data_IF_300093454868
#
_entry.id   IF_300093454868
#
_cell.length_a   1.000
_cell.length_b   1.000
_cell.length_c   1.000
_cell.angle_alpha   90.00
_cell.angle_beta   90.00
_cell.angle_gamma   90.00
#
_symmetry.space_group_name_H-M   'P 1'
#
loop_
_entity.id
_entity.type
_entity.pdbx_description
1 polymer ?
#
# COMPACT_ATOMS: atom_id res chain seq x y z
N UNK A 1 7.62 -16.32 20.02
CA UNK A 1 6.03 -16.73 20.09
C UNK A 1 5.96 -16.67 18.12
N UNK A 2 5.43 -17.49 17.65
CA UNK A 2 5.09 -17.87 16.23
C UNK A 2 3.86 -17.17 16.17
N UNK A 3 3.59 -16.12 15.47
CA UNK A 3 2.19 -15.30 14.99
C UNK A 3 1.67 -15.58 13.51
N UNK A 4 -0.03 -15.86 13.60
CA UNK A 4 -0.27 -16.43 12.47
C UNK A 4 -1.67 -15.81 11.76
N UNK A 5 -1.61 -15.70 10.04
CA UNK A 5 -1.94 -15.29 9.94
C UNK A 5 -3.38 -15.72 9.18
N UNK A 6 -4.70 -15.91 10.08
CA UNK A 6 -6.02 -16.85 9.65
C UNK A 6 -6.70 -16.68 8.85
N UNK A 7 -7.54 -15.41 8.38
CA UNK A 7 -7.99 -14.77 7.52
C UNK A 7 -7.94 -13.20 6.81
N UNK A 8 -8.22 -13.63 5.88
CA UNK A 8 -7.91 -12.35 5.09
C UNK A 8 -9.13 -11.74 4.14
N UNK A 9 -9.91 -10.54 4.29
CA UNK A 9 -10.85 -10.21 3.97
C UNK A 9 -10.86 -8.57 3.49
N UNK A 10 -10.88 -7.97 2.09
CA UNK A 10 -11.03 -6.49 1.42
C UNK A 10 -12.50 -6.84 2.86
N UNK A 11 -13.28 -5.32 3.20
CA UNK A 11 -14.01 -5.64 4.32
C UNK A 11 -15.45 -5.24 3.42
N UNK A 12 -15.94 -6.04 4.02
CA UNK A 12 -17.88 -5.96 3.59
C UNK A 12 -18.29 -4.91 4.81
N UNK A 13 -19.34 -4.28 4.75
CA UNK A 13 -19.79 -3.10 5.86
C UNK A 13 -20.63 -3.58 6.88
N UNK A 14 -20.87 -4.60 7.08
CA UNK A 14 -21.33 -5.41 8.01
C UNK A 14 -21.36 -6.82 9.05
N UNK A 15 -20.80 -6.69 10.40
CA UNK A 15 -20.84 -7.92 10.63
C UNK A 15 -20.16 -7.40 12.34
N UNK A 16 -21.19 -7.96 12.82
CA UNK A 16 -21.49 -7.50 14.52
C UNK A 16 -19.95 -8.16 15.43
N UNK A 17 -19.37 -7.10 16.15
CA UNK A 17 -18.21 -7.48 17.01
C UNK A 17 -18.50 -6.77 18.54
N UNK A 18 -18.67 -7.47 19.62
CA UNK A 18 -19.02 -7.00 20.91
C UNK A 18 -18.22 -5.32 21.15
N UNK A 19 -19.07 -5.22 21.87
CA UNK A 19 -18.41 -3.44 22.02
C UNK A 19 -17.24 -2.95 23.37
N UNK A 20 -16.70 -3.88 23.19
CA UNK A 20 -15.41 -3.89 24.14
C UNK A 20 -13.74 -3.86 22.92
N UNK A 21 -14.22 -4.03 21.43
CA UNK A 21 -12.73 -3.83 21.24
C UNK A 21 -12.43 -2.18 20.48
N UNK A 22 -11.47 -2.04 21.47
CA UNK A 22 -10.87 -0.38 21.17
C UNK A 22 -10.39 -0.39 19.87
N UNK A 23 -10.83 -0.04 19.10
CA UNK A 23 -10.80 0.85 17.98
C UNK A 23 -9.31 1.52 17.84
N UNK A 24 -8.17 0.99 17.81
CA UNK A 24 -6.91 1.35 16.90
C UNK A 24 -6.58 1.39 15.88
N UNK A 25 -7.52 2.71 15.08
CA UNK A 25 -7.54 3.40 13.55
C UNK A 25 -7.22 4.57 13.90
N UNK A 26 -6.15 5.51 14.23
CA UNK A 26 -5.82 6.71 13.42
C UNK A 26 -4.50 7.07 14.40
N UNK A 27 -3.19 6.74 14.16
CA UNK A 27 -2.18 6.72 15.17
C UNK A 27 -1.01 8.49 14.31
N UNK A 28 -1.81 9.26 14.03
CA UNK A 28 -0.94 10.47 13.40
C UNK A 28 0.19 10.47 14.61
N UNK A 29 1.45 10.14 14.27
CA UNK A 29 2.63 10.32 15.42
C UNK A 29 2.57 11.64 15.20
N UNK A 30 2.26 12.95 16.09
CA UNK A 30 3.06 14.42 16.09
C UNK A 30 3.67 15.03 15.16
N UNK A 31 2.87 16.31 14.36
CA UNK A 31 3.86 17.02 13.79
C UNK A 31 4.49 16.79 12.67
N UNK A 32 3.76 16.27 11.94
CA UNK A 32 3.79 16.48 10.48
C UNK A 32 2.43 15.63 9.68
N UNK A 33 1.64 16.29 8.43
CA UNK A 33 0.48 16.44 7.94
C UNK A 33 0.09 15.12 6.95
N UNK A 34 1.47 14.00 7.30
CA UNK A 34 0.90 12.80 6.21
C UNK A 34 0.36 11.96 6.99
N UNK A 35 -1.03 11.27 6.03
CA UNK A 35 -1.47 10.36 6.35
C UNK A 35 -0.58 9.14 6.43
N UNK A 36 -0.66 8.32 7.30
CA UNK A 36 0.27 7.10 7.99
C UNK A 36 -1.14 6.10 7.78
N UNK A 37 -0.26 5.11 6.11
CA UNK A 37 -0.72 4.08 5.96
C UNK A 37 -0.45 3.21 7.86
N UNK A 38 -1.71 2.23 8.09
CA UNK A 38 -2.48 1.76 9.78
C UNK A 38 -1.08 0.52 9.97
N UNK A 39 -0.24 0.35 10.62
CA UNK A 39 0.82 -0.21 11.19
C UNK A 39 0.23 -1.57 12.02
N UNK A 40 0.52 -2.90 11.18
CA UNK A 40 -0.21 -3.89 11.46
C UNK A 40 0.91 -4.43 12.71
N UNK A 41 2.14 -3.65 12.28
CA UNK A 41 2.81 -4.36 13.51
C UNK A 41 2.38 -3.97 15.16
N UNK A 42 1.85 -3.22 15.44
CA UNK A 42 1.21 -2.52 16.83
C UNK A 42 0.54 -3.93 17.31
N UNK A 43 -0.34 -4.17 16.52
CA UNK A 43 -1.56 -5.15 16.98
C UNK A 43 -0.50 -6.84 16.79
N UNK A 44 0.79 -6.91 16.24
CA UNK A 44 1.24 -7.65 16.93
C UNK A 44 2.26 -8.03 18.39
N UNK A 45 2.38 -6.73 18.77
CA UNK A 45 3.30 -5.96 20.00
C UNK A 45 2.02 -6.53 20.77
N UNK A 46 0.59 -6.13 21.07
CA UNK A 46 -0.15 -6.50 21.96
C UNK A 46 -0.45 -8.25 22.04
N UNK A 47 -0.03 -8.89 20.80
CA UNK A 47 0.14 -10.53 21.20
C UNK A 47 1.01 -10.94 21.40
N UNK A 48 2.17 -9.99 21.40
CA UNK A 48 3.77 -10.76 22.07
C UNK A 48 3.78 -10.49 23.00
N UNK A 49 2.80 -9.58 23.79
CA UNK A 49 3.16 -9.12 24.89
C UNK A 49 1.88 -9.79 26.01
N UNK A 50 1.07 -10.45 25.46
CA UNK A 50 -0.03 -11.28 25.41
C UNK A 50 -1.19 -9.99 26.01
N UNK A 51 -1.11 -9.22 25.77
CA UNK A 51 -2.32 -8.28 25.80
C UNK A 51 -3.54 -8.60 24.58
N UNK A 52 -3.57 -9.21 23.82
CA UNK A 52 -4.68 -9.77 22.76
C UNK A 52 -4.08 -11.60 22.46
N UNK A 53 -5.11 -12.28 22.25
CA UNK A 53 -4.40 -13.78 21.57
C UNK A 53 -5.11 -13.44 19.89
N UNK A 54 -6.20 -12.76 19.69
CA UNK A 54 -6.69 -12.49 18.07
C UNK A 54 -7.19 -11.32 18.05
N UNK A 55 -6.20 -10.80 16.62
CA UNK A 55 -6.69 -8.99 16.48
C UNK A 55 -6.95 -8.96 14.90
N UNK A 56 -8.24 -8.01 14.83
CA UNK A 56 -8.43 -7.69 13.55
C UNK A 56 -7.70 -6.52 12.91
N UNK A 57 -6.57 -7.03 11.99
CA UNK A 57 -5.70 -5.99 11.38
C UNK A 57 -6.11 -5.15 9.77
N UNK A 58 -6.83 -4.35 10.07
CA UNK A 58 -7.60 -3.90 8.85
C UNK A 58 -6.11 -2.30 7.88
N UNK A 59 -6.97 -2.08 6.94
CA UNK A 59 -6.44 -0.64 6.85
C UNK A 59 -7.40 -0.50 5.62
N UNK A 60 -8.20 0.66 5.73
CA UNK A 60 -9.22 1.90 4.52
C UNK A 60 -9.00 2.69 4.47
N UNK A 61 -9.42 3.34 3.41
CA UNK A 61 -9.30 4.82 2.54
C UNK A 61 -10.29 4.45 1.81
N UNK A 62 -11.29 6.34 2.05
CA UNK A 62 -11.98 6.86 0.97
C UNK A 62 -11.53 8.36 0.20
N UNK A 63 -10.98 8.35 -0.34
CA UNK A 63 -10.20 9.25 -0.99
C UNK A 63 -11.47 10.29 -1.92
N UNK A 64 -12.55 9.56 -2.46
CA UNK A 64 -13.11 10.05 -2.93
C UNK A 64 -14.36 10.91 -2.10
N UNK A 65 -14.29 10.77 -1.40
CA UNK A 65 -15.06 11.17 0.22
C UNK A 65 -14.57 12.51 0.94
N UNK A 66 -13.05 12.65 0.84
CA UNK A 66 -12.02 13.93 1.25
C UNK A 66 -12.59 15.11 1.34
N UNK A 67 -13.09 15.78 2.43
CA UNK A 67 -13.78 17.12 2.41
C UNK A 67 -12.95 18.24 1.87
N UNK A 68 -14.05 18.96 1.32
CA UNK A 68 -13.21 20.65 1.49
C UNK A 68 -13.47 21.40 2.85
N UNK A 69 -12.28 22.02 3.30
CA UNK A 69 -11.85 22.83 4.60
C UNK A 69 -11.49 24.32 4.81
N UNK A 70 -12.67 24.77 5.47
CA UNK A 70 -12.11 26.61 5.40
C UNK A 70 -11.70 26.53 6.98
N UNK A 71 -11.20 27.20 6.89
CA UNK A 71 -10.06 27.52 8.46
C UNK A 71 -9.82 28.89 8.42
N UNK A 72 -9.59 28.75 9.66
CA UNK A 72 -9.58 30.04 10.61
C UNK A 72 -11.36 31.08 10.78
N UNK A 73 -11.95 29.86 10.61
CA UNK A 73 -13.38 31.11 11.00
C UNK A 73 -14.05 30.75 12.10
N UNK A 74 -13.50 29.95 12.94
CA UNK A 74 -14.29 29.74 14.23
C UNK A 74 -14.62 30.77 15.34
N UNK A 75 -13.59 31.54 15.51
CA UNK A 75 -13.80 32.88 15.92
C UNK A 75 -13.72 34.13 15.49
N UNK A 76 -14.51 34.61 14.24
CA UNK A 76 -14.50 35.18 14.15
C UNK A 76 -13.45 35.78 12.96
N UNK A 77 -13.60 36.69 12.01
CA UNK A 77 -12.56 36.76 10.48
C UNK A 77 -12.35 38.52 10.33
N UNK A 78 -11.21 38.59 9.71
CA UNK A 78 -11.52 40.07 9.36
C UNK A 78 -11.75 40.75 8.30
N UNK A 79 -12.38 41.84 8.19
CA UNK A 79 -12.65 41.85 6.90
C UNK A 79 -11.45 42.22 5.97
N UNK A 80 -12.24 41.56 5.18
CA UNK A 80 -11.45 41.00 3.56
C UNK A 80 -9.87 40.13 3.92
N UNK A 81 -10.43 39.38 4.71
CA UNK A 81 -9.64 38.11 5.26
C UNK A 81 -10.04 37.46 3.39
N UNK A 82 -9.19 36.61 3.15
CA UNK A 82 -8.92 35.42 2.15
C UNK A 82 -9.43 34.11 2.51
N UNK A 83 -10.20 33.99 2.79
CA UNK A 83 -10.41 32.41 2.88
C UNK A 83 -10.83 31.33 1.95
N UNK A 84 -10.30 30.67 1.75
CA UNK A 84 -9.63 29.25 0.81
C UNK A 84 -10.59 28.08 1.53
N UNK A 85 -11.24 27.75 0.33
CA UNK A 85 -12.15 26.33 0.03
C UNK A 85 -10.96 24.91 -0.05
N UNK A 86 -10.03 24.73 1.27
CA UNK A 86 -9.23 24.35 0.65
C UNK A 86 -9.59 22.22 0.69
N UNK A 87 -8.93 22.03 -0.69
CA UNK A 87 -9.28 20.69 -0.68
C UNK A 87 -8.04 19.48 0.11
N UNK A 88 -8.77 18.72 0.88
CA UNK A 88 -7.87 18.51 2.15
C UNK A 88 -6.92 17.21 1.50
N UNK A 89 -7.56 16.69 0.18
CA UNK A 89 -6.80 15.78 -0.37
C UNK A 89 -5.35 15.84 -0.85
N UNK A 90 -5.72 17.39 -1.62
CA UNK A 90 -4.54 17.78 -2.53
C UNK A 90 -3.01 18.34 -1.22
N UNK A 91 -4.16 18.77 -0.81
CA UNK A 91 -3.25 19.38 0.62
C UNK A 91 -1.98 18.18 1.25
N UNK A 92 -2.86 16.85 1.55
CA UNK A 92 -2.19 15.86 2.35
C UNK A 92 -0.75 14.63 1.25
N UNK A 93 -0.89 15.59 -0.12
CA UNK A 93 -0.12 14.47 -0.74
C UNK A 93 1.47 15.52 -0.84
N UNK A 94 1.11 17.05 -0.38
CA UNK A 94 2.22 17.44 -0.02
C UNK A 94 2.79 17.37 1.44
N UNK A 95 4.12 17.36 1.13
CA UNK A 95 4.72 17.12 2.32
C UNK A 95 4.99 19.01 3.30
N UNK A 96 4.32 19.27 4.07
CA UNK A 96 4.71 20.27 4.54
C UNK A 96 5.97 20.82 5.29
N UNK A 97 6.63 19.77 5.66
CA UNK A 97 7.83 20.09 6.35
C UNK A 97 8.64 20.58 5.23
N UNK A 98 9.18 19.62 3.73
CA UNK A 98 10.07 19.69 3.11
C UNK A 98 9.55 20.91 1.70
N UNK A 99 7.63 20.99 1.95
CA UNK A 99 7.29 21.61 0.80
C UNK A 99 7.46 21.37 -0.75
N UNK A 100 7.39 20.17 -0.48
CA UNK A 100 7.26 19.27 -2.01
C UNK A 100 6.26 18.23 -2.34
N UNK A 101 5.50 18.06 -2.92
CA UNK A 101 4.65 17.12 -3.64
C UNK A 101 4.61 16.00 -3.87
N UNK A 102 4.80 14.75 -3.31
CA UNK A 102 4.89 13.48 -3.22
C UNK A 102 5.41 13.16 -4.72
N UNK A 103 4.77 13.49 -5.59
CA UNK A 103 5.14 13.25 -7.31
C UNK A 103 6.69 13.72 -7.28
N UNK A 104 7.01 15.21 -6.94
CA UNK A 104 8.15 15.78 -7.24
C UNK A 104 9.36 14.61 -6.36
N UNK A 105 9.23 14.38 -5.08
CA UNK A 105 9.70 13.49 -4.55
C UNK A 105 10.61 11.85 -5.29
N UNK A 106 9.90 11.73 -6.19
CA UNK A 106 9.72 10.43 -7.34
C UNK A 106 10.65 11.00 -8.00
N UNK A 107 10.30 12.56 -8.55
CA UNK A 107 11.13 12.86 -9.88
C UNK A 107 12.92 13.06 -9.05
N UNK A 108 13.18 13.31 -7.74
CA UNK A 108 14.21 13.19 -7.22
C UNK A 108 14.95 11.72 -7.22
N UNK A 109 14.49 11.28 -7.22
CA UNK A 109 14.92 9.60 -7.46
C UNK A 109 14.73 9.17 -8.91
N UNK A 110 14.12 9.54 -9.48
CA UNK A 110 14.76 9.50 -10.72
C UNK A 110 15.92 10.21 -11.55
N UNK A 111 16.17 11.45 -11.07
CA UNK A 111 17.08 12.03 -11.85
C UNK A 111 18.65 11.51 -10.75
N UNK A 112 18.43 11.60 -8.82
CA UNK A 112 19.28 10.50 -8.40
C UNK A 112 19.76 9.29 -9.25
N UNK A 113 19.02 8.22 -9.32
CA UNK A 113 19.13 7.03 -9.99
C UNK A 113 19.14 6.99 -11.74
N UNK A 114 19.39 7.83 -12.23
CA UNK A 114 18.96 7.84 -13.47
C UNK A 114 18.36 7.15 -14.28
N UNK A 115 17.00 7.40 -13.60
CA UNK A 115 15.81 6.60 -14.37
C UNK A 115 14.94 7.38 -15.54
N UNK A 116 14.71 7.11 -16.49
CA UNK A 116 14.42 8.05 -17.76
C UNK A 116 13.00 7.80 -17.80
N UNK A 117 12.04 8.92 -18.38
CA UNK A 117 10.70 8.75 -18.76
C UNK A 117 10.26 7.76 -19.26
N UNK A 118 11.15 6.69 -20.29
CA UNK A 118 10.97 5.52 -21.17
C UNK A 118 10.93 4.34 -20.23
N UNK A 119 11.91 4.26 -19.14
CA UNK A 119 11.99 3.28 -18.02
C UNK A 119 10.63 2.98 -17.39
N UNK A 120 10.00 4.30 -17.06
CA UNK A 120 8.85 4.71 -15.62
C UNK A 120 7.53 4.12 -16.78
N UNK A 121 7.54 4.37 -18.13
CA UNK A 121 6.15 3.94 -19.26
C UNK A 121 6.51 3.16 -19.65
N UNK A 122 7.82 1.68 -19.69
CA UNK A 122 7.66 0.65 -19.97
C UNK A 122 7.33 -0.35 -18.67
N UNK A 123 7.88 0.21 -17.51
CA UNK A 123 7.49 -0.34 -15.65
C UNK A 123 5.94 -0.13 -15.24
N UNK A 124 5.27 0.77 -16.31
CA UNK A 124 3.52 1.34 -16.24
C UNK A 124 2.92 0.29 -16.59
N UNK A 125 3.34 0.06 -18.26
CA UNK A 125 2.98 -0.91 -19.06
C UNK A 125 2.86 -2.18 -18.53
N UNK A 126 4.13 -2.46 -18.16
CA UNK A 126 4.28 -4.08 -16.92
C UNK A 126 3.41 -4.71 -16.01
N UNK A 127 3.35 -3.35 -15.20
CA UNK A 127 2.02 -3.51 -14.24
C UNK A 127 0.86 -3.49 -14.60
N UNK A 128 0.39 -3.29 -15.53
CA UNK A 128 -0.96 -2.99 -16.59
C UNK A 128 -1.21 -4.17 -16.81
N UNK A 129 -0.42 -4.59 -17.53
CA UNK A 129 0.09 -6.40 -18.03
C UNK A 129 -0.20 -7.34 -17.50
N UNK A 130 0.74 -7.20 -16.36
CA UNK A 130 0.96 -8.10 -15.00
C UNK A 130 -0.77 -8.57 -14.58
N UNK A 131 -1.20 -7.59 -14.39
CA UNK A 131 -2.88 -6.94 -13.31
C UNK A 131 -3.76 -7.47 -14.19
N UNK A 132 -3.53 -7.77 -15.65
CA UNK A 132 -4.75 -7.67 -16.71
C UNK A 132 -4.79 -9.78 -16.70
N UNK A 133 -3.24 -9.65 -16.53
CA UNK A 133 -3.35 -11.61 -16.65
C UNK A 133 -3.53 -11.90 -15.28
N UNK A 134 -3.09 -11.72 -14.24
CA UNK A 134 -3.76 -12.19 -12.63
C UNK A 134 -4.71 -12.31 -12.94
N UNK A 135 -5.71 -11.24 -13.13
CA UNK A 135 -6.96 -10.71 -13.23
C UNK A 135 -7.43 -11.93 -13.77
N UNK A 136 -7.27 -12.16 -15.09
CA UNK A 136 -8.41 -13.36 -16.15
C UNK A 136 -7.99 -14.88 -15.65
N UNK A 137 -6.54 -14.72 -15.05
CA UNK A 137 -6.20 -16.00 -14.51
C UNK A 137 -6.86 -16.10 -13.19
N UNK A 138 -7.43 -15.71 -12.15
CA UNK A 138 -8.27 -15.79 -10.92
C UNK A 138 -7.46 -15.30 -10.15
N UNK A 139 -6.30 -15.08 -10.14
CA UNK A 139 -5.37 -14.98 -8.47
C UNK A 139 -5.97 -13.96 -7.52
N UNK A 140 -7.00 -12.97 -8.10
CA UNK A 140 -7.35 -12.14 -7.07
C UNK A 140 -8.50 -12.81 -6.51
N UNK A 141 -9.08 -14.21 -6.70
CA UNK A 141 -10.13 -14.09 -6.53
C UNK A 141 -10.48 -15.06 -4.97
N UNK A 142 -9.56 -15.35 -3.97
CA UNK A 142 -9.04 -15.87 -2.55
C UNK A 142 -9.22 -14.60 -1.82
N UNK A 143 -8.78 -13.20 -2.21
CA UNK A 143 -8.26 -11.94 -1.73
C UNK A 143 -9.66 -11.23 -1.62
N UNK A 144 -10.20 -11.31 -3.18
CA UNK A 144 -11.32 -10.10 -2.93
C UNK A 144 -12.52 -10.44 -2.16
N UNK A 145 -12.69 -9.50 -1.96
CA UNK A 145 -14.36 -9.32 -1.06
C UNK A 145 -15.32 -8.73 -1.98
N UNK A 146 -16.60 -9.21 -2.55
CA UNK A 146 -17.39 -8.52 -3.32
C UNK A 146 -18.27 -7.76 -2.30
N UNK A 147 -18.11 -6.10 -3.29
CA UNK A 147 -19.03 -5.26 -2.41
C UNK A 147 -20.56 -5.11 -3.47
N UNK A 148 -21.71 -5.09 -2.68
CA UNK A 148 -22.78 -4.65 -4.05
C UNK A 148 -22.67 -2.76 -3.77
N UNK A 149 -23.00 -2.81 -5.26
CA UNK A 149 -22.85 -1.10 -5.75
C UNK A 149 -24.12 -1.22 -6.54
N UNK A 150 -24.32 0.33 -6.22
CA UNK A 150 -25.22 0.78 -7.26
C UNK A 150 -25.19 1.16 -8.68
N UNK A 151 -25.75 0.78 -10.04
CA UNK A 151 -25.44 1.32 -10.79
C UNK A 151 -26.28 2.16 -12.08
N UNK A 152 -26.50 2.40 -12.63
CA UNK A 152 -27.64 3.10 -13.56
C UNK A 152 -28.53 1.66 -13.72
N UNK A 153 -28.23 0.66 -14.05
CA UNK A 153 -28.78 -1.06 -14.33
C UNK A 153 -29.46 -1.26 -13.35
N UNK A 154 -28.96 -1.02 -12.13
CA UNK A 154 -29.31 -1.52 -10.68
C UNK A 154 -28.27 -2.00 -9.33
N UNK A 155 -28.57 -2.70 -8.80
CA UNK A 155 -27.63 -3.23 -7.40
C UNK A 155 -26.67 -4.18 -8.57
N UNK A 156 -25.36 -4.33 -8.40
CA UNK A 156 -24.26 -5.06 -8.99
C UNK A 156 -23.35 -5.81 -8.34
N UNK A 157 -22.87 -6.86 -8.08
CA UNK A 157 -21.83 -6.93 -7.40
C UNK A 157 -20.38 -6.88 -7.75
N UNK A 158 -19.61 -5.97 -7.86
CA UNK A 158 -18.20 -5.35 -7.49
C UNK A 158 -17.36 -6.08 -6.93
N UNK A 159 -16.33 -6.26 -7.76
CA UNK A 159 -15.71 -7.98 -7.32
C UNK A 159 -14.65 -7.82 -8.43
N UNK A 160 -14.14 -6.75 -8.82
CA UNK A 160 -12.62 -6.47 -10.22
C UNK A 160 -12.71 -4.87 -9.47
N UNK A 161 -11.61 -4.53 -9.42
CA UNK A 161 -10.73 -3.12 -9.29
C UNK A 161 -11.09 -2.66 -10.52
N UNK A 162 -11.50 -1.05 -10.21
CA UNK A 162 -11.93 -0.29 -11.41
C UNK A 162 -10.69 0.27 -12.13
N UNK A 163 -9.83 0.53 -11.76
CA UNK A 163 -8.73 1.72 -11.75
C UNK A 163 -7.85 0.14 -12.71
N UNK A 164 -7.84 -0.15 -13.28
CA UNK A 164 -7.08 -1.04 -14.43
C UNK A 164 -7.38 -0.28 -16.08
N UNK A 165 -6.13 -0.43 -16.30
CA UNK A 165 -6.49 0.13 -17.73
C UNK A 165 -6.11 -0.98 -18.64
N UNK A 166 -6.56 -2.02 -18.78
CA UNK A 166 -5.99 -2.89 -19.96
C UNK A 166 -5.84 -3.29 -21.18
N UNK A 167 -6.03 -2.07 -21.42
CA UNK A 167 -5.71 -1.79 -23.24
C UNK A 167 -4.63 -0.37 -23.37
N UNK A 168 -3.73 -0.29 -22.22
CA UNK A 168 -2.76 0.58 -22.24
C UNK A 168 -1.44 -0.05 -23.06
N UNK A 169 -1.30 0.68 -23.88
CA UNK A 169 -0.16 0.60 -24.75
C UNK A 169 1.09 2.21 -24.53
N UNK A 170 2.60 1.62 -25.13
CA UNK A 170 3.61 2.41 -24.94
C UNK A 170 3.27 4.06 -25.68
N UNK A 171 2.66 3.62 -27.00
CA UNK A 171 2.36 5.06 -27.41
C UNK A 171 1.30 5.82 -27.15
N UNK A 172 0.75 5.54 -25.88
CA UNK A 172 -0.77 6.06 -25.52
C UNK A 172 0.03 6.95 -23.77
N UNK A 173 1.04 5.60 -23.56
CA UNK A 173 2.07 6.34 -22.09
C UNK A 173 2.98 7.41 -22.56
N UNK A 174 3.63 7.15 -23.33
CA UNK A 174 4.98 8.61 -24.39
C UNK A 174 4.11 9.63 -24.81
N UNK A 175 2.68 9.88 -24.94
CA UNK A 175 2.16 10.61 -25.31
C UNK A 175 1.37 11.62 -23.80
N UNK A 176 1.62 10.77 -22.86
CA UNK A 176 0.80 11.45 -21.17
C UNK A 176 2.04 12.89 -21.05
N UNK A 177 1.24 14.40 -21.02
CA UNK A 177 2.43 14.82 -20.48
C UNK A 177 3.07 14.88 -18.94
N UNK A 178 4.19 15.31 -18.44
CA UNK A 178 4.38 15.12 -17.18
C UNK A 178 3.81 16.53 -16.13
N UNK A 179 3.26 16.02 -14.98
CA UNK A 179 2.15 16.55 -14.31
C UNK A 179 2.95 17.90 -13.31
N UNK A 180 3.94 17.45 -12.99
CA UNK A 180 4.39 17.69 -11.82
C UNK A 180 5.79 18.82 -11.99
N UNK A 181 6.76 18.33 -12.72
CA UNK A 181 8.07 19.11 -13.27
C UNK A 181 8.12 18.81 -15.14
N UNK A 182 8.48 20.14 -15.71
CA UNK A 182 8.88 20.10 -17.25
C UNK A 182 9.98 19.19 -17.06
N UNK A 183 9.77 18.70 -18.54
CA UNK A 183 10.99 17.08 -18.65
C UNK A 183 11.37 16.66 -17.86
N UNK A 184 10.12 16.05 -16.70
CA UNK A 184 10.30 15.03 -15.47
C UNK A 184 9.94 13.49 -16.37
N UNK A 185 9.67 12.81 -15.32
CA UNK A 185 9.31 11.66 -15.64
C UNK A 185 8.07 11.18 -15.28
N UNK A 186 7.15 11.80 -14.14
CA UNK A 186 6.14 11.16 -13.55
C UNK A 186 4.82 11.78 -14.46
N UNK A 187 3.88 11.28 -14.96
CA UNK A 187 2.68 11.39 -15.53
C UNK A 187 1.31 10.29 -15.18
N UNK A 188 0.54 10.72 -15.09
CA UNK A 188 -0.98 9.87 -14.94
C UNK A 188 -0.83 8.85 -15.54
N UNK A 189 -0.18 8.52 -16.34
CA UNK A 189 -0.13 6.88 -16.70
C UNK A 189 0.50 6.06 -15.85
N UNK A 190 2.02 6.69 -15.22
CA UNK A 190 3.04 6.11 -14.50
C UNK A 190 2.84 6.16 -12.75
N UNK A 191 1.93 6.96 -12.19
CA UNK A 191 1.88 7.02 -11.25
C UNK A 191 0.68 6.33 -10.82
N UNK A 192 0.81 5.82 -9.37
CA UNK A 192 -0.69 5.39 -8.96
C UNK A 192 -1.98 6.33 -8.86
N UNK A 193 -2.82 5.34 -9.21
CA UNK A 193 -4.61 6.61 -9.08
C UNK A 193 -5.00 6.79 -7.60
N UNK A 194 -5.22 8.06 -7.31
CA UNK A 194 -6.63 8.04 -6.41
C UNK A 194 -7.51 7.11 -6.54
N UNK A 195 -7.76 6.01 -5.19
CA UNK A 195 -9.00 4.94 -5.39
C UNK A 195 -9.06 5.36 -4.17
N UNK A 196 -10.26 4.27 -3.81
CA UNK A 196 -11.18 3.95 -2.49
C UNK A 196 -11.09 2.47 -2.34
N UNK A 197 -10.93 2.05 -1.18
CA UNK A 197 -10.69 1.03 -0.95
C UNK A 197 -10.57 0.29 0.48
N UNK A 198 -10.67 -1.03 0.84
CA UNK A 198 -9.86 -1.66 2.00
C UNK A 198 -9.83 -2.82 2.40
N UNK A 199 -8.95 -3.23 2.81
CA UNK A 199 -8.26 -4.53 3.36
C UNK A 199 -8.20 -4.94 5.00
N UNK A 200 -8.62 -6.33 5.09
CA UNK A 200 -8.44 -6.92 6.42
C UNK A 200 -8.25 -7.86 6.20
N UNK A 201 -7.22 -8.57 8.01
CA UNK A 201 -6.07 -9.21 7.80
C UNK A 201 -6.82 -9.61 9.54
N UNK A 202 -6.82 -11.03 10.02
CA UNK A 202 -6.81 -11.73 10.73
C UNK A 202 -5.64 -12.45 11.73
N UNK A 203 -5.07 -11.87 12.64
CA UNK A 203 -3.82 -12.32 13.11
C UNK A 203 -4.18 -12.86 14.73
N UNK A 204 -3.35 -13.74 15.11
CA UNK A 204 -3.83 -14.65 15.94
C UNK A 204 -2.37 -15.85 16.62
N UNK A 205 -2.63 -15.34 17.95
CA UNK A 205 -1.51 -16.18 18.45
C UNK A 205 -1.54 -17.71 18.67
N UNK A 206 -0.18 -18.74 18.59
CA UNK A 206 -0.42 -20.07 18.52
C UNK A 206 -1.37 -20.72 19.43
N UNK A 207 -1.48 -20.24 20.90
CA UNK A 207 -2.78 -21.09 21.61
C UNK A 207 -3.84 -20.67 21.10
N UNK A 208 -4.31 -19.03 20.61
CA UNK A 208 -5.57 -19.31 20.04
C UNK A 208 -6.10 -19.79 18.74
N UNK A 209 -4.68 -20.41 17.80
CA UNK A 209 -4.65 -21.48 16.74
C UNK A 209 -5.66 -22.66 17.03
N UNK A 210 -5.11 -23.31 18.38
CA UNK A 210 -5.40 -24.32 18.77
C UNK A 210 -7.00 -24.46 19.38
N UNK A 211 -7.23 -23.25 20.13
CA UNK A 211 -8.25 -23.16 21.33
C UNK A 211 -9.32 -22.77 20.41
N UNK A 212 -9.39 -22.18 19.08
CA UNK A 212 -10.24 -21.97 18.25
C UNK A 212 -10.71 -22.90 17.03
N UNK A 213 -9.55 -23.64 16.53
CA UNK A 213 -9.38 -24.36 15.68
C UNK A 213 -9.27 -23.41 14.69
N UNK A 214 -8.42 -22.83 14.64
CA UNK A 214 -8.26 -21.87 13.41
C UNK A 214 -7.35 -22.47 11.92
N UNK A 215 -7.20 -22.06 11.09
CA UNK A 215 -6.87 -22.59 9.69
C UNK A 215 -5.42 -21.16 9.68
N UNK A 216 -4.24 -21.66 9.99
CA UNK A 216 -3.20 -20.71 9.69
C UNK A 216 -2.92 -20.69 8.03
N UNK A 217 -2.74 -19.45 7.47
CA UNK A 217 -2.57 -19.25 5.69
C UNK A 217 -0.87 -19.26 5.63
N UNK A 218 -0.40 -18.22 6.67
CA UNK A 218 0.89 -17.73 6.70
C UNK A 218 1.50 -17.15 8.24
N UNK A 219 2.46 -17.09 8.58
CA UNK A 219 2.81 -16.80 9.86
C UNK A 219 4.21 -15.72 9.55
N UNK A 220 3.75 -14.27 10.26
CA UNK A 220 4.37 -12.97 10.39
C UNK A 220 5.79 -13.32 11.07
N UNK A 221 7.22 -13.33 10.16
CA UNK A 221 8.41 -13.95 10.54
C UNK A 221 8.71 -12.48 11.38
N UNK A 222 8.95 -11.07 10.57
CA UNK A 222 9.35 -10.13 11.44
C UNK A 222 8.77 -9.03 10.10
N UNK A 223 9.21 -7.74 10.79
CA UNK A 223 8.62 -6.31 10.39
C UNK A 223 9.72 -5.65 10.44
N UNK A 224 9.85 -4.17 9.85
CA UNK A 224 10.54 -3.13 10.57
C UNK A 224 9.79 -2.02 9.62
N UNK A 225 10.07 -1.11 10.24
CA UNK A 225 9.75 0.48 9.94
C UNK A 225 10.95 1.45 10.19
N UNK A 226 11.16 2.25 8.86
CA UNK A 226 12.68 2.84 8.77
C UNK A 226 12.50 4.50 8.26
N UNK A 227 12.82 5.39 9.10
CA UNK A 227 12.72 6.70 8.82
C UNK A 227 14.12 6.89 7.43
N UNK A 228 13.96 7.67 6.42
CA UNK A 228 14.36 8.58 5.48
C UNK A 228 14.82 9.88 5.06
N UNK A 229 15.16 10.53 4.42
CA UNK A 229 15.00 12.06 3.75
C UNK A 229 13.74 12.12 2.90
N UNK A 230 12.59 12.94 3.65
CA UNK A 230 11.38 13.13 3.02
C UNK A 230 11.70 14.20 1.70
N UNK A 231 12.50 14.11 1.17
CA UNK A 231 12.65 14.98 -0.13
C UNK A 231 13.03 13.56 -0.97
N UNK A 232 12.96 12.55 -0.63
CA UNK A 232 13.13 11.24 -1.20
C UNK A 232 12.46 9.83 -0.32
N UNK A 233 11.47 10.54 -0.32
CA UNK A 233 10.33 9.37 0.38
C UNK A 233 10.39 8.00 0.40
N UNK A 234 10.29 8.35 -1.11
CA UNK A 234 9.95 7.12 -2.05
C UNK A 234 11.08 5.42 -1.71
N UNK A 235 12.22 5.96 -1.32
CA UNK A 235 13.40 5.17 -0.82
C UNK A 235 13.40 4.14 0.29
N UNK A 236 12.44 4.76 1.41
CA UNK A 236 11.74 4.46 2.52
C UNK A 236 11.90 2.63 2.42
N UNK A 237 11.70 2.30 1.27
CA UNK A 237 11.33 0.49 1.65
C UNK A 237 12.71 -0.18 1.68
N UNK A 238 14.26 1.01 1.04
CA UNK A 238 15.35 0.02 1.19
C UNK A 238 15.79 -0.24 2.23
N UNK A 239 15.86 0.99 3.16
CA UNK A 239 16.10 0.16 4.51
C UNK A 239 15.28 -0.35 5.35
N UNK A 240 13.74 -0.56 5.43
CA UNK A 240 13.06 -1.75 5.82
C UNK A 240 13.17 -2.58 5.34
N UNK A 241 12.98 -3.13 3.79
CA UNK A 241 13.55 -4.56 3.97
C UNK A 241 14.45 -5.11 4.15
N UNK A 242 15.99 -4.04 4.20
CA UNK A 242 17.15 -4.53 4.81
C UNK A 242 16.98 -4.93 6.27
N UNK A 243 16.57 -4.13 7.13
CA UNK A 243 16.86 -4.48 8.51
C UNK A 243 15.53 -5.35 8.65
N UNK A 244 14.85 -5.56 7.86
CA UNK A 244 13.54 -6.87 8.23
C UNK A 244 14.26 -8.16 8.01
N UNK A 245 14.61 -8.27 7.48
CA UNK A 245 15.64 -9.50 6.31
C UNK A 245 16.73 -9.95 7.26
N UNK A 246 17.72 -8.66 7.71
CA UNK A 246 18.82 -9.07 8.93
C UNK A 246 17.82 -9.50 10.01
N UNK A 247 16.59 -8.70 10.66
CA UNK A 247 16.02 -9.40 12.15
C UNK A 247 15.34 -10.78 11.86
N UNK A 248 15.36 -10.95 10.88
CA UNK A 248 14.48 -12.45 10.59
C UNK A 248 15.88 -13.65 10.01
N UNK A 249 16.89 -13.44 9.90
CA UNK A 249 17.94 -13.80 9.38
C UNK A 249 17.94 -14.13 8.36
N UNK A 250 17.16 -13.54 7.41
CA UNK A 250 16.79 -14.27 5.73
C UNK A 250 18.37 -13.07 4.97
N UNK A 251 17.64 -13.82 3.85
CA UNK A 251 18.48 -12.40 2.89
C UNK A 251 17.77 -12.47 1.39
N UNK A 252 17.43 -11.41 0.43
CA UNK A 252 16.52 -11.29 -0.54
C UNK A 252 16.30 -12.57 -1.58
N UNK A 253 17.41 -13.21 -1.32
CA UNK A 253 17.47 -14.43 -2.02
C UNK A 253 16.56 -15.69 -1.47
N UNK A 254 15.99 -15.51 -0.38
CA UNK A 254 15.60 -16.99 0.63
C UNK A 254 14.25 -15.92 -0.07
N UNK A 255 13.73 -14.94 -0.72
CA UNK A 255 12.20 -14.72 -0.63
C UNK A 255 12.34 -14.93 -2.15
N UNK A 256 10.39 -15.78 -2.13
CA UNK A 256 10.16 -16.01 -3.20
C UNK A 256 8.62 -15.29 -4.21
N UNK A 257 8.77 -14.25 -3.27
CA UNK A 257 8.01 -12.98 -3.96
C UNK A 257 8.50 -11.57 -3.22
N UNK A 258 8.90 -10.35 -3.81
CA UNK A 258 8.55 -9.04 -2.85
C UNK A 258 7.36 -8.60 -3.41
N UNK A 259 6.91 -7.57 -3.27
CA UNK A 259 5.91 -6.39 -3.17
C UNK A 259 6.63 -5.35 -2.87
N UNK A 260 6.79 -4.22 -3.81
CA UNK A 260 7.47 -2.87 -3.46
C UNK A 260 5.64 -1.52 -3.86
N UNK A 261 4.92 -1.29 -2.76
CA UNK A 261 4.02 -0.32 -3.44
C UNK A 261 4.53 0.53 -4.79
N UNK A 262 3.36 0.29 -5.44
CA UNK A 262 3.63 1.36 -6.71
C UNK A 262 3.49 2.82 -6.74
N UNK A 263 3.58 3.65 -5.29
CA UNK A 263 3.47 4.88 -5.60
C UNK A 263 3.60 5.39 -7.17
N UNK A 264 5.21 5.76 -7.75
CA UNK A 264 5.62 6.12 -8.49
C UNK A 264 6.06 4.80 -9.32
N UNK A 265 6.12 5.29 -10.72
CA UNK A 265 7.42 4.26 -11.38
C UNK A 265 8.91 4.66 -11.30
N UNK A 266 9.19 5.95 -11.25
CA UNK A 266 10.50 5.99 -10.81
C UNK A 266 10.72 5.73 -9.31
N UNK A 267 9.53 5.59 -8.16
CA UNK A 267 9.92 5.01 -6.88
C UNK A 267 10.42 4.01 -7.02
N UNK A 268 9.69 3.22 -7.49
CA UNK A 268 9.31 1.48 -7.57
C UNK A 268 11.04 1.01 -8.16
N UNK A 269 11.49 2.03 -9.69
CA UNK A 269 13.03 1.36 -10.35
C UNK A 269 13.80 1.90 -9.35
N UNK A 270 13.91 2.57 -8.43
CA UNK A 270 14.88 3.59 -7.47
C UNK A 270 15.16 2.11 -6.43
N UNK A 271 13.89 2.25 -5.99
CA UNK A 271 13.88 0.39 -4.51
C UNK A 271 14.73 -0.72 -5.56
N UNK A 272 13.56 -0.94 -6.79
CA UNK A 272 13.98 -1.80 -7.38
C UNK A 272 15.83 -2.55 -7.77
N UNK A 273 16.29 -0.85 -8.26
CA UNK A 273 18.04 -1.00 -8.84
C UNK A 273 18.56 -0.80 -7.33
N UNK A 274 18.23 -0.52 -6.31
CA UNK A 274 19.51 -0.49 -5.03
C UNK A 274 19.49 -1.85 -4.44
N UNK A 275 18.36 -2.62 -4.30
CA UNK A 275 18.27 -3.66 -3.65
C UNK A 275 18.06 -4.66 -4.34
N UNK A 276 18.52 -4.55 -6.11
CA UNK A 276 18.62 -5.28 -6.73
C UNK A 276 17.63 -6.62 -7.03
N UNK A 277 16.45 -6.01 -6.96
CA UNK A 277 15.05 -6.83 -6.72
C UNK A 277 14.93 -7.76 -8.07
N UNK A 278 14.54 -8.94 -7.85
CA UNK A 278 14.89 -9.51 -9.29
C UNK A 278 13.13 -9.03 -10.06
N UNK A 279 13.14 -8.96 -11.26
CA UNK A 279 11.53 -8.45 -11.36
C UNK A 279 10.59 -9.50 -11.50
N UNK A 280 10.68 -10.52 -11.60
CA UNK A 280 10.53 -11.89 -11.97
C UNK A 280 9.59 -12.57 -10.30
N UNK A 281 10.44 -12.05 -9.76
CA UNK A 281 9.46 -12.01 -8.42
C UNK A 281 9.17 -10.92 -7.77
N UNK A 282 8.92 -9.69 -8.26
CA UNK A 282 8.52 -8.73 -7.44
C UNK A 282 7.43 -8.42 -8.32
N UNK A 283 6.42 -7.68 -7.26
CA UNK A 283 5.13 -6.94 -8.06
C UNK A 283 4.63 -8.27 -9.42
N UNK A 284 4.12 -9.58 -8.75
CA UNK A 284 4.13 -10.28 -10.01
C UNK A 284 2.99 -10.18 -10.84
N UNK A 285 1.86 -10.00 -10.09
CA UNK A 285 0.48 -9.82 -10.59
C UNK A 285 0.21 -7.67 -10.77
N UNK A 286 1.23 -7.14 -11.08
CA UNK A 286 1.01 -5.64 -10.95
C UNK A 286 0.69 -5.15 -9.55
N UNK A 287 0.64 -3.63 -9.45
CA UNK A 287 0.33 -3.08 -8.53
C UNK A 287 -0.38 -1.91 -8.37
N UNK A 288 -0.27 -0.73 -7.68
CA UNK A 288 -0.79 0.41 -7.44
C UNK A 288 -0.87 1.22 -8.79
N UNK A 289 -0.20 1.30 -9.73
CA UNK A 289 -0.12 2.05 -10.79
C UNK A 289 -1.17 1.41 -11.64
N UNK A 290 -1.72 -0.35 -11.66
CA UNK A 290 -2.51 -0.88 -12.43
C UNK A 290 -4.06 -0.70 -11.27
N UNK A 291 -3.77 -1.24 -10.26
CA UNK A 291 -5.37 -1.12 -9.16
C UNK A 291 -5.66 -0.03 -8.28
N UNK A 292 -4.55 1.23 -8.38
CA UNK A 292 -4.41 2.25 -7.27
C UNK A 292 -4.16 2.08 -5.86
N UNK A 293 -3.72 3.83 -5.28
CA UNK A 293 -3.17 3.62 -3.82
C UNK A 293 -4.37 4.05 -2.93
N UNK A 294 -4.99 3.00 -2.47
CA UNK A 294 -6.04 4.18 -1.24
C UNK A 294 -4.88 3.82 -0.21
N UNK A 295 -4.41 4.82 0.21
CA UNK A 295 -3.45 5.22 1.62
C UNK A 295 -3.61 3.88 2.35
N UNK A 296 -4.65 4.48 3.24
CA UNK A 296 -4.90 3.34 4.46
C UNK A 296 -5.04 1.75 4.09
N UNK A 297 -5.33 1.39 2.75
CA UNK A 297 -5.50 -0.11 2.82
C UNK A 297 -4.48 -1.22 1.78
N UNK A 298 -3.55 0.00 1.41
CA UNK A 298 -2.82 -1.06 0.41
C UNK A 298 -1.55 -1.51 1.02
N UNK A 299 -1.52 -1.52 1.89
CA UNK A 299 -0.49 -2.12 3.06
C UNK A 299 -1.49 -3.85 3.31
N UNK A 300 -2.63 -3.30 4.16
CA UNK A 300 -3.38 -4.74 3.92
C UNK A 300 -3.98 -5.07 2.65
N UNK A 301 -4.02 -4.67 1.38
CA UNK A 301 -4.00 -5.47 0.38
C UNK A 301 -3.10 -6.35 -0.32
N UNK A 302 -1.36 -5.93 0.19
CA UNK A 302 -0.44 -6.02 -0.43
C UNK A 302 -0.22 -7.35 0.31
N UNK A 303 -0.54 -7.17 1.54
CA UNK A 303 0.13 -8.65 3.02
C UNK A 303 -1.08 -9.13 2.09
N UNK A 304 -2.58 -9.34 1.88
CA UNK A 304 -3.47 -10.27 1.31
C UNK A 304 -3.28 -10.95 0.50
N UNK A 305 -2.51 -9.96 -0.75
CA UNK A 305 -2.23 -10.91 -1.64
C UNK A 305 -1.12 -11.46 -1.72
N UNK A 306 -0.19 -11.23 -1.12
CA UNK A 306 1.16 -11.84 -0.57
C UNK A 306 0.90 -13.18 0.11
N UNK A 307 -0.31 -13.04 1.16
CA UNK A 307 -0.71 -14.83 1.52
C UNK A 307 -0.61 -15.34 0.62
N UNK A 308 -2.08 -15.15 -0.54
CA UNK A 308 -2.84 -15.67 -1.17
C UNK A 308 -1.77 -16.37 -2.15
N UNK A 309 -0.90 -15.61 -3.10
CA UNK A 309 -0.18 -15.76 -3.73
C UNK A 309 1.01 -16.83 -3.62
N UNK A 310 2.10 -16.79 -2.85
CA UNK A 310 2.88 -17.13 -2.00
C UNK A 310 2.22 -18.53 -1.79
N UNK A 311 0.50 -18.66 -1.25
CA UNK A 311 0.32 -20.23 -1.51
C UNK A 311 0.26 -21.11 -2.57
N UNK A 312 -0.29 -19.73 -3.19
CA UNK A 312 -0.79 -20.47 -4.75
C UNK A 312 0.39 -20.98 -5.45
N UNK A 313 1.63 -20.35 -4.73
CA UNK A 313 3.01 -20.68 -5.91
C UNK A 313 3.82 -21.47 -5.40
N UNK A 314 2.81 -22.14 -4.17
CA UNK A 314 4.21 -23.05 -2.94
C UNK A 314 5.34 -22.71 -2.69
N UNK A 315 5.68 -21.55 -2.32
CA UNK A 315 6.56 -20.50 -2.12
C UNK A 315 6.51 -20.61 -0.61
N UNK A 316 7.64 -20.25 -0.25
CA UNK A 316 8.03 -20.19 1.16
C UNK A 316 7.78 -18.85 2.24
N UNK A 317 8.65 -17.68 1.41
CA UNK A 317 8.97 -16.35 1.87
C UNK A 317 8.50 -15.54 1.20
N UNK A 318 8.26 -14.41 1.79
CA UNK A 318 7.41 -13.06 0.74
C UNK A 318 7.63 -11.69 1.35
N UNK A 319 8.09 -10.91 1.14
CA UNK A 319 8.01 -9.44 1.73
C UNK A 319 7.74 -8.59 1.28
N UNK A 320 6.72 -8.09 2.08
CA UNK A 320 5.43 -6.60 1.68
C UNK A 320 6.22 -5.44 1.82
N UNK A 321 6.44 -4.50 0.98
CA UNK A 321 6.72 -2.91 1.82
C UNK A 321 6.12 -2.37 0.93
N UNK A 322 6.25 -0.56 1.77
CA UNK A 322 5.41 0.67 0.99
C UNK A 322 6.55 2.11 1.04
N UNK A 323 7.02 2.41 0.77
CA UNK A 323 7.34 3.72 0.50
C UNK A 323 6.30 4.84 1.79
N UNK A 324 6.29 5.91 2.30
CA UNK A 324 5.75 6.61 3.26
C UNK A 324 6.06 7.86 3.04
N UNK A 325 5.23 8.69 2.86
CA UNK A 325 4.95 10.29 2.86
C UNK A 325 5.91 10.67 4.10
N UNK A 326 6.19 11.84 4.09
CA UNK A 326 6.98 12.35 5.48
C UNK A 326 8.48 11.92 5.43
N UNK A 327 9.06 10.81 4.91
CA UNK A 327 10.16 10.00 4.66
C UNK A 327 10.59 9.08 5.72
N UNK A 328 10.06 7.77 5.40
CA UNK A 328 9.74 6.90 5.95
C UNK A 328 9.04 5.73 5.33
N UNK A 329 9.45 4.30 5.20
CA UNK A 329 9.30 2.71 4.73
C UNK A 329 8.64 1.92 6.23
N UNK A 330 8.06 0.76 5.56
CA UNK A 330 7.88 0.12 6.49
C UNK A 330 8.10 -1.30 5.10
N UNK A 331 8.13 -2.67 6.11
CA UNK A 331 8.28 -4.20 5.38
C UNK A 331 8.06 -5.06 6.60
N UNK A 332 7.34 -5.65 6.27
CA UNK A 332 6.84 -7.12 6.82
C UNK A 332 7.20 -8.30 6.01
N UNK A 333 7.70 -9.48 6.86
CA UNK A 333 7.95 -10.22 6.01
C UNK A 333 7.16 -11.93 6.75
N UNK A 334 6.75 -12.60 5.31
CA UNK A 334 5.47 -13.60 6.05
C UNK A 334 6.40 -15.09 5.15
N UNK A 335 5.61 -15.91 6.07
CA UNK A 335 6.34 -17.44 5.65
C UNK A 335 4.90 -18.66 5.24
N UNK A 336 4.91 -19.19 4.44
CA UNK A 336 3.74 -19.92 4.21
C UNK A 336 3.71 -21.18 4.87
N UNK A 337 2.59 -21.24 5.81
CA UNK A 337 2.38 -22.65 6.62
C UNK A 337 1.79 -23.76 5.86
N UNK A 338 1.44 -23.92 4.42
CA UNK A 338 1.02 -24.80 3.97
C UNK A 338 2.40 -26.15 3.55
#
# INVERSE_FOLDING_TARGET
MSLFLCSVMCAHPYSLLPSWIQSFFAERKKKGHAMKETDPNLNRREICLNESEVVLCGGAESMSQAPYAVRKVRFGTRLGAELKLEDTLWEALTDTHVKIPMAVTAENLAAKYSISREDCDRYALKTQQRCKAANDAGYFNAEMAPIEVKTKKGKESMQKDEHPKPQTTMEQLTKLPCVFKKDGTVTAGNASGVCDGAGAVILASESALKKHSLTPLARVVAYHSAGCDPSIMGIGPVPAITEVLKKAGLTLKDMDLVEVNEAFAPQYLAVEKVLGLDPEKTNVNGGAIAIGHPLGASGSRITAHLVHELRRRGGKYAVGSACIGGGQGIAVVIENTA
#
